data_IF_081448154884
#
_entry.id   IF_081448154884
#
_cell.length_a   1.000
_cell.length_b   1.000
_cell.length_c   1.000
_cell.angle_alpha   90.00
_cell.angle_beta   90.00
_cell.angle_gamma   90.00
#
_symmetry.space_group_name_H-M   'P 1'
#
loop_
_entity.id
_entity.type
_entity.pdbx_description
1 polymer ?
#
# COMPACT_ATOMS: atom_id res chain seq x y z
N UNK A 1 -35.60 -36.98 44.51
CA UNK A 1 -34.01 -36.37 44.83
C UNK A 1 -33.15 -36.76 44.23
N UNK A 2 -32.56 -36.63 43.17
CA UNK A 2 -31.70 -37.09 41.97
C UNK A 2 -30.07 -36.37 41.85
N UNK A 3 -29.68 -37.11 42.38
CA UNK A 3 -27.55 -36.88 42.40
C UNK A 3 -26.73 -36.87 41.08
N UNK A 4 -26.71 -35.64 40.45
CA UNK A 4 -26.03 -35.77 39.72
C UNK A 4 -25.39 -34.06 39.75
N UNK A 5 -23.91 -34.13 40.27
CA UNK A 5 -23.05 -32.85 40.92
C UNK A 5 -22.68 -32.24 39.19
N UNK A 6 -22.88 -31.41 39.11
CA UNK A 6 -22.20 -30.91 37.88
C UNK A 6 -20.86 -30.59 37.75
N UNK A 7 -19.75 -31.50 36.64
CA UNK A 7 -18.62 -30.99 36.63
C UNK A 7 -18.39 -30.05 36.73
N UNK A 8 -16.98 -29.18 37.50
CA UNK A 8 -16.46 -27.87 37.39
C UNK A 8 -16.22 -27.63 36.21
N UNK A 9 -16.43 -26.19 35.80
CA UNK A 9 -15.66 -26.02 34.24
C UNK A 9 -14.79 -26.11 33.78
N UNK A 10 -13.79 -27.04 32.65
CA UNK A 10 -12.51 -27.25 32.29
C UNK A 10 -11.79 -25.66 31.77
N UNK A 11 -10.64 -25.14 32.66
CA UNK A 11 -9.78 -24.28 32.15
C UNK A 11 -9.21 -24.70 30.96
N UNK A 12 -9.08 -24.66 29.82
CA UNK A 12 -7.99 -25.03 29.15
C UNK A 12 -7.38 -24.14 28.70
N UNK A 13 -6.22 -24.97 28.54
CA UNK A 13 -5.04 -23.64 27.69
C UNK A 13 -5.42 -23.24 26.55
N UNK A 14 -5.14 -21.83 26.21
CA UNK A 14 -5.64 -21.06 25.23
C UNK A 14 -4.94 -22.06 24.15
N UNK A 15 -5.14 -21.84 23.13
CA UNK A 15 -4.38 -22.69 22.00
C UNK A 15 -3.72 -21.86 21.39
N UNK A 16 -2.81 -22.34 20.70
CA UNK A 16 -1.63 -20.90 19.90
C UNK A 16 -2.69 -20.32 18.75
N UNK A 17 -3.61 -21.03 18.12
CA UNK A 17 -4.28 -20.42 17.25
C UNK A 17 -5.41 -19.50 17.78
N UNK A 18 -5.93 -19.70 19.11
CA UNK A 18 -6.98 -18.99 19.59
C UNK A 18 -6.20 -17.51 20.53
N UNK A 19 -4.64 -17.62 21.00
CA UNK A 19 -3.99 -16.98 21.33
C UNK A 19 -3.97 -15.68 20.06
N UNK A 20 -2.89 -16.10 19.12
CA UNK A 20 -3.13 -15.52 17.55
C UNK A 20 -4.05 -14.84 17.18
N UNK A 21 -5.58 -15.32 16.95
CA UNK A 21 -6.55 -14.57 16.60
C UNK A 21 -6.86 -13.89 17.87
N UNK A 22 -6.50 -13.88 19.09
CA UNK A 22 -7.26 -12.91 19.55
C UNK A 22 -5.96 -11.90 19.74
N UNK A 23 -4.93 -11.98 19.46
CA UNK A 23 -3.86 -11.20 18.62
C UNK A 23 -3.85 -10.23 17.82
N UNK A 24 -5.13 -10.64 16.92
CA UNK A 24 -5.51 -9.91 15.67
C UNK A 24 -5.02 -10.85 14.50
N UNK A 25 -4.09 -11.49 14.94
CA UNK A 25 -3.43 -12.15 13.73
C UNK A 25 -4.59 -13.62 13.14
N UNK A 26 -5.23 -12.90 12.33
CA UNK A 26 -6.27 -13.94 11.67
C UNK A 26 -5.58 -14.74 10.83
N UNK A 27 -5.75 -16.12 10.88
CA UNK A 27 -5.48 -17.48 10.65
C UNK A 27 -6.14 -17.40 9.43
N UNK A 28 -5.67 -17.79 8.30
CA UNK A 28 -6.53 -18.44 6.81
C UNK A 28 -7.11 -19.95 7.26
N UNK A 29 -8.27 -20.23 6.01
CA UNK A 29 -8.93 -21.44 6.18
C UNK A 29 -7.76 -22.57 6.55
N UNK A 30 -6.85 -22.65 6.52
CA UNK A 30 -6.10 -23.35 6.49
C UNK A 30 -5.25 -23.98 7.82
N UNK A 31 -5.43 -22.26 8.68
CA UNK A 31 -5.11 -22.53 9.79
C UNK A 31 -3.68 -21.50 9.91
N UNK A 32 -2.87 -21.28 9.01
CA UNK A 32 -1.17 -20.74 8.87
C UNK A 32 -1.46 -18.86 8.55
N UNK A 33 -1.04 -18.57 9.14
CA UNK A 33 -0.72 -16.93 9.37
C UNK A 33 0.47 -16.71 8.23
N UNK A 34 -0.39 -15.60 7.17
CA UNK A 34 -0.01 -15.12 6.26
C UNK A 34 0.07 -13.54 6.24
N UNK A 35 1.63 -13.50 5.79
CA UNK A 35 2.07 -11.65 6.31
C UNK A 35 2.50 -11.70 4.96
N UNK A 36 2.64 -10.07 4.16
CA UNK A 36 3.56 -9.86 2.85
C UNK A 36 4.56 -10.67 2.95
N UNK A 37 5.68 -10.66 4.21
CA UNK A 37 6.90 -11.38 4.01
C UNK A 37 6.72 -12.87 3.71
N UNK A 38 5.70 -13.25 4.31
CA UNK A 38 5.76 -15.04 4.24
C UNK A 38 4.89 -15.12 2.85
N UNK A 39 4.51 -14.16 2.16
CA UNK A 39 3.73 -14.51 1.05
C UNK A 39 4.73 -14.34 -0.08
N UNK A 40 5.39 -13.23 -0.35
CA UNK A 40 6.94 -13.11 -0.55
C UNK A 40 7.64 -14.14 -1.10
N UNK A 41 7.90 -14.99 0.14
CA UNK A 41 9.04 -15.52 0.18
C UNK A 41 8.53 -17.31 -0.79
N UNK A 42 7.45 -17.90 -1.21
CA UNK A 42 6.92 -18.12 -2.40
C UNK A 42 6.83 -17.13 -3.82
N UNK A 43 7.41 -18.45 -4.33
CA UNK A 43 8.49 -17.72 -5.80
C UNK A 43 7.67 -17.43 -6.85
N UNK A 44 6.23 -18.22 -6.90
CA UNK A 44 5.29 -17.52 -7.57
C UNK A 44 4.58 -16.12 -7.33
N UNK A 45 4.40 -15.59 -6.15
CA UNK A 45 4.15 -14.59 -5.41
C UNK A 45 4.65 -13.48 -6.26
N UNK A 46 6.52 -13.82 -5.78
CA UNK A 46 7.39 -12.94 -5.72
C UNK A 46 7.77 -12.45 -7.04
N UNK A 47 7.42 -13.45 -8.39
CA UNK A 47 7.39 -13.26 -9.58
C UNK A 47 6.11 -12.46 -10.32
N UNK A 48 5.28 -12.94 -9.95
CA UNK A 48 3.84 -11.88 -10.35
C UNK A 48 4.30 -10.62 -9.95
N UNK A 49 4.38 -10.23 -8.48
CA UNK A 49 4.13 -8.92 -7.73
C UNK A 49 5.44 -8.20 -8.59
N UNK A 50 6.13 -8.94 -8.64
CA UNK A 50 7.59 -8.35 -9.29
C UNK A 50 7.40 -7.98 -11.41
N UNK A 51 6.80 -9.15 -11.88
CA UNK A 51 6.14 -8.26 -12.97
C UNK A 51 5.33 -7.24 -13.46
N UNK A 52 4.58 -7.41 -12.19
CA UNK A 52 3.18 -6.36 -12.35
C UNK A 52 3.79 -5.04 -12.21
N UNK A 53 4.92 -4.54 -11.07
CA UNK A 53 4.99 -3.96 -10.45
C UNK A 53 6.17 -2.95 -11.53
N UNK A 54 7.17 -4.03 -12.33
CA UNK A 54 7.70 -3.31 -13.19
C UNK A 54 7.45 -2.82 -14.49
N UNK A 55 6.12 -3.93 -14.68
CA UNK A 55 5.70 -3.06 -15.72
C UNK A 55 4.58 -2.26 -15.72
N UNK A 56 4.34 -1.39 -14.71
CA UNK A 56 3.87 -0.11 -14.47
C UNK A 56 4.97 0.79 -14.13
N UNK A 57 6.38 0.49 -13.66
CA UNK A 57 7.09 1.24 -13.46
C UNK A 57 7.87 2.05 -14.22
N UNK A 58 7.89 1.08 -15.79
CA UNK A 58 8.47 1.43 -16.91
C UNK A 58 7.38 2.56 -17.80
N UNK A 59 6.13 2.70 -17.09
CA UNK A 59 5.03 3.73 -17.25
C UNK A 59 5.33 5.17 -17.27
N UNK A 60 5.67 6.21 -17.95
CA UNK A 60 5.75 7.63 -18.16
C UNK A 60 4.01 7.89 -17.54
N UNK A 61 3.95 8.75 -16.43
CA UNK A 61 3.01 9.54 -16.12
C UNK A 61 2.62 10.49 -16.71
N UNK A 62 2.11 11.41 -17.82
CA UNK A 62 2.40 12.48 -18.16
C UNK A 62 0.76 13.34 -17.78
N UNK A 63 1.44 14.40 -16.83
CA UNK A 63 0.48 15.23 -16.75
C UNK A 63 -0.81 16.33 -17.76
N UNK A 64 -1.44 15.64 -17.99
CA UNK A 64 -2.77 16.78 -18.79
C UNK A 64 -3.57 18.09 -18.41
N UNK A 65 -3.28 19.04 -18.99
CA UNK A 65 -4.59 20.12 -18.79
C UNK A 65 -5.42 20.00 -19.51
N UNK A 66 -6.75 19.55 -18.83
CA UNK A 66 -8.25 19.38 -20.07
C UNK A 66 -8.54 20.91 -19.67
N UNK A 67 -8.51 21.15 -21.27
CA UNK A 67 -9.13 21.97 -21.96
C UNK A 67 -10.32 22.35 -22.51
N UNK A 68 -11.68 23.35 -22.60
CA UNK A 68 -12.40 22.90 -23.22
C UNK A 68 -13.23 24.65 -23.67
N UNK A 69 -12.67 24.23 -25.19
CA UNK A 69 -12.40 25.70 -26.21
C UNK A 69 -14.16 24.70 -27.25
N UNK A 70 -14.85 26.10 -27.39
CA UNK A 70 -15.84 26.30 -28.28
C UNK A 70 -16.69 24.74 -28.42
N UNK A 71 -16.79 24.06 -27.03
CA UNK A 71 -17.69 22.98 -26.44
C UNK A 71 -16.73 21.34 -26.84
N UNK A 72 -15.30 21.69 -27.43
CA UNK A 72 -14.28 20.55 -27.82
C UNK A 72 -13.58 20.26 -26.44
N UNK A 73 -13.53 19.33 -25.81
CA UNK A 73 -12.48 18.84 -25.21
C UNK A 73 -11.25 18.27 -25.73
N UNK A 74 -9.85 19.29 -25.22
CA UNK A 74 -8.52 19.59 -25.89
C UNK A 74 -7.53 19.01 -24.52
N UNK A 75 -6.52 18.02 -24.72
CA UNK A 75 -5.93 17.63 -23.41
C UNK A 75 -3.97 18.21 -24.15
N UNK A 76 -3.59 19.30 -23.38
CA UNK A 76 -2.49 19.98 -23.57
C UNK A 76 -1.62 19.20 -22.57
N UNK A 77 -0.36 18.15 -22.86
CA UNK A 77 0.54 18.30 -22.24
C UNK A 77 1.53 18.71 -21.74
N UNK A 78 1.28 18.94 -19.90
CA UNK A 78 2.17 20.10 -19.21
C UNK A 78 3.68 19.37 -19.14
N UNK A 79 4.55 19.35 -19.57
CA UNK A 79 5.60 19.08 -19.54
C UNK A 79 6.90 19.62 -18.43
N UNK A 80 6.33 21.14 -18.49
CA UNK A 80 7.51 21.92 -17.64
C UNK A 80 6.65 21.77 -15.82
N UNK A 81 5.42 20.90 -15.53
CA UNK A 81 5.31 21.42 -14.40
C UNK A 81 5.50 20.35 -13.46
N UNK A 82 5.93 20.79 -12.04
CA UNK A 82 6.76 19.94 -11.10
C UNK A 82 6.60 18.10 -10.74
N UNK A 83 5.17 18.67 -11.18
CA UNK A 83 4.26 16.94 -10.83
C UNK A 83 5.03 15.76 -11.97
N UNK A 84 4.95 16.72 -13.04
CA UNK A 84 4.92 15.81 -14.23
C UNK A 84 6.92 14.98 -14.32
N UNK A 85 7.87 16.15 -13.41
CA UNK A 85 9.09 16.07 -13.63
C UNK A 85 9.41 14.93 -12.43
N UNK A 86 8.56 15.14 -11.13
CA UNK A 86 8.46 14.51 -10.03
C UNK A 86 8.38 13.30 -10.29
N UNK A 87 7.21 12.63 -11.12
CA UNK A 87 6.82 11.46 -11.28
C UNK A 87 7.78 10.46 -12.59
N UNK A 88 8.56 11.57 -13.49
CA UNK A 88 9.11 10.93 -14.35
C UNK A 88 10.40 10.87 -14.83
N UNK A 89 11.16 11.57 -13.42
CA UNK A 89 12.67 12.01 -13.75
C UNK A 89 13.39 12.10 -12.83
N UNK A 90 13.10 12.53 -11.47
CA UNK A 90 13.27 12.96 -10.10
C UNK A 90 12.35 12.61 -9.06
N UNK A 91 11.81 11.82 -8.06
CA UNK A 91 10.78 11.92 -7.39
C UNK A 91 11.64 12.30 -6.13
N UNK A 92 12.89 11.79 -5.44
CA UNK A 92 13.44 11.76 -4.57
C UNK A 92 15.27 11.66 -4.52
N UNK A 93 15.73 11.73 -3.55
CA UNK A 93 17.33 12.17 -3.86
C UNK A 93 17.77 10.79 -3.49
N UNK A 94 17.13 9.78 -3.36
CA UNK A 94 17.11 8.52 -2.83
C UNK A 94 17.13 7.05 -3.97
N UNK A 95 16.01 7.30 -5.18
CA UNK A 95 15.98 6.41 -5.84
C UNK A 95 15.61 7.06 -7.15
N UNK A 96 15.25 6.30 -8.07
CA UNK A 96 14.88 6.46 -9.73
C UNK A 96 13.23 6.62 -9.76
N UNK A 97 12.91 7.25 -10.33
CA UNK A 97 11.38 7.60 -10.96
C UNK A 97 10.58 5.72 -11.08
N UNK A 98 11.32 4.59 -11.44
CA UNK A 98 11.39 3.69 -11.92
C UNK A 98 11.14 2.71 -10.54
N UNK A 99 12.34 2.71 -9.96
CA UNK A 99 12.04 2.36 -8.00
C UNK A 99 11.09 2.61 -7.41
N UNK A 100 10.93 3.99 -7.37
CA UNK A 100 9.86 4.59 -6.83
C UNK A 100 8.20 3.96 -6.99
N UNK A 101 7.78 4.08 -8.40
CA UNK A 101 6.60 3.38 -8.94
C UNK A 101 6.31 1.84 -8.46
N UNK A 102 8.01 1.27 -8.99
CA UNK A 102 7.78 0.17 -8.83
C UNK A 102 7.31 -0.46 -6.61
N UNK A 103 8.13 0.83 -6.04
CA UNK A 103 8.41 0.39 -4.49
C UNK A 103 6.48 0.40 -4.15
N UNK A 104 5.93 1.48 -4.56
CA UNK A 104 4.67 2.13 -4.64
C UNK A 104 3.50 0.87 -4.83
N UNK A 105 4.03 0.06 -6.07
CA UNK A 105 3.49 -0.86 -6.89
C UNK A 105 3.56 -1.98 -6.10
N UNK A 106 4.57 -1.87 -5.26
CA UNK A 106 4.76 -3.61 -4.44
C UNK A 106 4.31 -3.28 -2.87
N UNK A 107 3.92 -1.98 -2.57
CA UNK A 107 3.07 -1.71 -1.20
C UNK A 107 1.44 -2.00 -1.86
N UNK A 108 1.34 -1.53 -2.63
CA UNK A 108 -0.43 -1.85 -3.04
C UNK A 108 -0.42 -3.63 -3.13
N UNK A 109 -0.11 -4.07 -4.26
CA UNK A 109 -0.24 -5.38 -4.53
C UNK A 109 -0.04 -5.91 -3.00
N UNK A 110 1.17 -6.03 -1.70
CA UNK A 110 1.32 -6.83 -0.85
C UNK A 110 0.55 -6.38 0.12
N UNK A 111 0.14 -5.25 0.57
CA UNK A 111 -0.52 -4.43 1.79
C UNK A 111 -1.81 -4.23 1.39
N UNK A 112 -2.42 -4.21 0.11
CA UNK A 112 -3.37 -3.46 -0.11
C UNK A 112 -3.56 -1.97 -0.17
N UNK A 113 -2.56 -1.25 0.22
CA UNK A 113 -2.31 0.42 0.16
C UNK A 113 -0.61 0.80 0.03
N UNK A 114 -0.39 2.03 -0.56
CA UNK A 114 0.68 2.36 -0.92
C UNK A 114 0.58 4.05 -0.36
N UNK A 115 1.83 4.68 0.54
CA UNK A 115 2.12 5.76 0.39
C UNK A 115 2.83 5.93 0.01
N UNK A 116 3.02 7.83 -0.46
CA UNK A 116 3.87 8.71 -0.47
C UNK A 116 4.06 9.95 0.31
N UNK A 117 4.70 10.50 1.43
CA UNK A 117 4.75 11.43 1.53
C UNK A 117 5.24 12.65 0.27
N UNK A 118 4.63 13.61 0.85
CA UNK A 118 4.89 14.95 -0.18
C UNK A 118 5.45 15.92 0.79
N UNK A 119 7.30 16.52 0.03
CA UNK A 119 7.77 17.16 1.10
C UNK A 119 7.40 18.50 -0.16
N UNK A 120 7.23 19.84 0.64
CA UNK A 120 6.14 20.55 -0.32
C UNK A 120 6.95 22.02 0.20
N UNK A 121 7.80 22.62 -1.36
CA UNK A 121 8.48 23.82 -0.80
C UNK A 121 7.66 25.22 -1.10
N UNK A 122 8.84 26.26 -0.55
CA UNK A 122 8.40 27.25 -0.03
C UNK A 122 7.08 27.93 -0.63
N UNK A 123 7.13 27.87 -1.93
CA UNK A 123 6.24 28.02 -2.98
C UNK A 123 5.10 27.46 -3.49
N UNK A 124 4.85 26.28 -2.03
CA UNK A 124 3.78 25.15 -2.34
C UNK A 124 3.62 24.20 -3.37
N UNK A 125 4.67 24.24 -4.22
CA UNK A 125 4.49 23.35 -5.32
C UNK A 125 5.22 22.30 -4.53
N UNK A 126 5.07 20.95 -5.19
CA UNK A 126 5.40 19.56 -4.47
C UNK A 126 7.07 19.53 -5.07
N UNK A 127 8.17 18.97 -3.94
CA UNK A 127 9.08 18.97 -4.28
C UNK A 127 10.47 17.72 -4.50
N UNK A 128 9.98 16.56 -3.82
CA UNK A 128 9.64 15.66 -3.39
C UNK A 128 8.67 14.60 -3.27
N UNK A 129 8.73 13.15 -3.72
CA UNK A 129 7.79 12.59 -3.04
C UNK A 129 9.08 11.39 -2.35
N UNK A 130 8.05 10.84 -1.24
CA UNK A 130 9.35 9.65 -0.46
C UNK A 130 7.78 8.73 0.24
N UNK A 131 8.42 7.66 -0.45
CA UNK A 131 7.33 6.16 0.01
C UNK A 131 7.82 6.09 1.18
N UNK A 132 6.86 5.81 2.00
CA UNK A 132 6.71 4.90 3.64
C UNK A 132 6.19 3.61 3.02
N UNK A 133 7.09 2.87 4.04
CA UNK A 133 6.41 1.23 4.05
C UNK A 133 4.75 1.81 4.88
N UNK A 134 3.62 0.51 4.32
CA UNK A 134 2.53 0.58 4.59
C UNK A 134 2.53 0.38 6.37
N UNK A 135 3.09 -0.45 6.89
CA UNK A 135 3.06 -0.82 8.19
C UNK A 135 3.29 0.57 9.04
N UNK A 136 4.37 1.60 8.90
CA UNK A 136 4.60 2.84 9.38
C UNK A 136 3.35 3.45 9.17
N UNK A 137 2.25 3.45 8.40
CA UNK A 137 1.43 4.46 8.10
C UNK A 137 -0.36 4.35 8.67
N UNK A 138 -0.82 4.92 9.99
CA UNK A 138 -2.15 4.81 10.34
C UNK A 138 -2.89 5.98 9.53
N UNK A 139 -4.17 5.32 8.86
CA UNK A 139 -5.15 6.11 8.55
C UNK A 139 -6.02 6.43 9.31
N UNK A 140 -5.88 7.65 9.42
CA UNK A 140 -7.04 8.20 10.66
C UNK A 140 -8.19 9.18 10.22
N UNK A 141 -9.36 8.64 9.75
CA UNK A 141 -10.29 9.37 9.15
C UNK A 141 -10.34 10.83 10.49
N UNK A 142 -9.65 11.91 9.29
CA UNK A 142 -10.87 13.13 10.12
C UNK A 142 -11.95 13.32 10.35
N UNK A 143 -12.63 13.18 11.67
CA UNK A 143 -13.71 14.03 12.15
C UNK A 143 -14.51 15.05 11.05
N UNK A 144 -15.41 14.53 10.20
CA UNK A 144 -16.30 15.64 9.41
C UNK A 144 -16.25 17.12 9.73
N UNK A 145 -15.71 17.78 9.19
CA UNK A 145 -15.83 19.51 9.04
C UNK A 145 -17.18 19.46 8.62
#
# INVERSE_FOLDING_TARGET
MWPFKRKAAETRSISIDEFLSLAGMSNTKSGEHVSPSTAEGLPAVMNAVTVISEAIATMPCYLYRVQHQHGKESREWLSDHPVDYLLNEYPNDCQTPFQFKRTLMRHCLLNGNAYAVIVWGKDGQPQSLHPYPPSAVVAQRLSSH
#
